data_IF_046476311562
#
_entry.id   IF_046476311562
#
_cell.length_a   1.000
_cell.length_b   1.000
_cell.length_c   1.000
_cell.angle_alpha   90.00
_cell.angle_beta   90.00
_cell.angle_gamma   90.00
#
_symmetry.space_group_name_H-M   'P 1'
#
loop_
_entity.id
_entity.type
_entity.pdbx_description
1 polymer ?
#
# COMPACT_ATOMS: atom_id res chain seq x y z
N UNK A 1 2.52 -2.63 -12.01
CA UNK A 1 1.78 -3.76 -12.59
C UNK A 1 1.72 -5.12 -11.11
N UNK A 2 0.15 -5.22 -10.80
CA UNK A 2 -0.02 -6.24 -9.70
C UNK A 2 -0.15 -7.40 -10.18
N UNK A 3 0.12 -8.44 -9.41
CA UNK A 3 0.52 -9.32 -9.64
C UNK A 3 -0.51 -10.19 -8.55
N UNK A 4 -1.88 -10.82 -8.89
CA UNK A 4 -2.83 -11.40 -8.05
C UNK A 4 -2.21 -13.20 -8.05
N UNK A 5 -2.23 -13.86 -6.53
CA UNK A 5 -2.06 -15.29 -6.73
C UNK A 5 -2.77 -15.51 -5.51
N UNK A 6 -3.40 -16.83 -5.84
CA UNK A 6 -4.26 -17.48 -4.87
C UNK A 6 -3.59 -18.55 -3.98
N UNK A 7 -3.37 -17.90 -2.97
CA UNK A 7 -2.00 -18.78 -2.09
C UNK A 7 -3.16 -20.06 -1.07
N UNK A 8 -4.32 -19.98 -1.07
CA UNK A 8 -5.18 -20.56 0.17
C UNK A 8 -6.97 -20.18 -0.22
N UNK A 9 -7.48 -21.60 -0.11
CA UNK A 9 -8.70 -21.46 -0.43
C UNK A 9 -9.41 -22.31 1.13
N UNK A 10 -10.05 -21.67 1.90
CA UNK A 10 -10.45 -21.89 3.36
C UNK A 10 -12.04 -22.25 3.05
N UNK A 11 -12.48 -23.44 3.74
CA UNK A 11 -14.01 -23.51 3.92
C UNK A 11 -14.27 -23.44 5.22
N UNK A 12 -15.25 -22.37 5.66
CA UNK A 12 -15.91 -21.69 6.37
C UNK A 12 -16.39 -22.45 7.25
N UNK A 13 -16.94 -23.68 8.07
CA UNK A 13 -17.84 -24.12 8.48
C UNK A 13 -19.23 -23.42 8.97
N UNK A 14 -20.68 -23.52 8.95
CA UNK A 14 -21.62 -22.24 9.03
C UNK A 14 -21.61 -22.11 10.87
N UNK A 15 -20.98 -22.83 11.81
CA UNK A 15 -21.28 -22.96 13.33
C UNK A 15 -20.01 -21.68 13.91
N UNK A 16 -19.07 -21.05 12.70
CA UNK A 16 -18.25 -20.59 13.01
C UNK A 16 -18.09 -18.72 12.20
N UNK A 17 -19.57 -18.84 11.84
CA UNK A 17 -19.76 -17.18 10.99
C UNK A 17 -20.02 -16.26 11.90
N UNK A 18 -19.01 -15.41 11.80
CA UNK A 18 -18.74 -13.94 12.44
C UNK A 18 -20.49 -13.43 12.08
N UNK A 19 -21.32 -12.97 12.94
CA UNK A 19 -22.61 -12.49 12.79
C UNK A 19 -22.89 -11.49 12.19
N UNK A 20 -21.69 -10.72 12.35
CA UNK A 20 -21.06 -9.72 11.04
C UNK A 20 -20.89 -10.11 9.75
N UNK A 21 -21.20 -9.44 8.45
CA UNK A 21 -21.22 -9.55 7.33
C UNK A 21 -19.21 -9.30 6.87
N UNK A 22 -18.45 -10.27 8.07
CA UNK A 22 -16.63 -9.92 7.56
C UNK A 22 -16.18 -10.28 6.11
N UNK A 23 -16.90 -11.46 5.67
CA UNK A 23 -17.10 -11.97 4.46
C UNK A 23 -17.18 -11.29 3.59
N UNK A 24 -17.68 -10.20 3.62
CA UNK A 24 -18.18 -9.77 2.41
C UNK A 24 -17.03 -8.75 1.95
N UNK A 25 -16.30 -8.26 2.91
CA UNK A 25 -15.57 -7.07 2.65
C UNK A 25 -13.72 -7.53 3.11
N UNK A 26 -13.04 -7.39 2.06
CA UNK A 26 -11.70 -7.84 1.83
C UNK A 26 -11.06 -6.82 3.07
N UNK A 27 -10.35 -7.96 3.89
CA UNK A 27 -9.42 -7.41 4.95
C UNK A 27 -7.80 -7.60 4.43
N UNK A 28 -6.52 -6.74 4.63
CA UNK A 28 -5.64 -7.12 4.90
C UNK A 28 -5.25 -7.65 6.03
N UNK A 29 -4.25 -8.78 5.52
CA UNK A 29 -3.78 -9.33 6.76
C UNK A 29 -2.35 -9.20 6.80
N UNK A 30 -1.88 -8.97 6.33
CA UNK A 30 -0.15 -8.50 6.27
C UNK A 30 -0.03 -7.60 5.31
N UNK A 31 1.51 -6.71 5.00
CA UNK A 31 1.88 -6.08 3.62
C UNK A 31 2.89 -5.04 4.18
N UNK A 32 3.88 -4.42 3.42
CA UNK A 32 4.92 -3.69 3.49
C UNK A 32 5.00 -2.79 2.83
N UNK A 33 5.90 -1.23 2.76
CA UNK A 33 6.21 -0.98 2.46
C UNK A 33 4.95 0.54 1.67
N UNK A 34 5.69 1.89 1.29
CA UNK A 34 4.33 1.95 0.76
C UNK A 34 3.93 2.20 -0.69
N UNK A 35 3.06 1.90 -1.07
CA UNK A 35 2.48 2.23 -2.40
C UNK A 35 2.90 3.16 -3.04
N UNK A 36 3.78 2.94 -4.61
CA UNK A 36 4.45 4.23 -5.28
C UNK A 36 2.97 5.24 -5.24
N UNK A 37 3.45 6.81 -5.00
CA UNK A 37 2.68 7.53 -5.20
C UNK A 37 1.63 7.71 -6.21
N UNK A 38 0.93 8.39 -6.81
CA UNK A 38 -0.31 8.80 -7.92
C UNK A 38 0.88 9.07 -8.48
N UNK A 39 0.56 9.05 -10.21
CA UNK A 39 1.39 9.47 -11.16
C UNK A 39 3.11 9.76 -11.22
N UNK A 40 3.36 8.91 -10.32
CA UNK A 40 4.98 8.83 -10.27
C UNK A 40 5.95 8.21 -11.76
N UNK A 41 5.09 8.50 -12.53
CA UNK A 41 6.06 7.57 -13.63
C UNK A 41 5.57 6.28 -14.12
N UNK A 42 5.42 5.68 -13.50
CA UNK A 42 5.39 3.68 -13.47
C UNK A 42 6.88 3.55 -12.56
N UNK A 43 7.26 2.12 -13.21
CA UNK A 43 8.51 1.51 -12.60
C UNK A 43 9.89 2.72 -12.27
N UNK A 44 10.15 3.50 -13.53
CA UNK A 44 11.37 4.34 -13.64
C UNK A 44 10.72 5.47 -13.02
N UNK A 45 10.31 6.31 -13.36
CA UNK A 45 9.87 7.40 -12.02
C UNK A 45 9.53 7.13 -10.43
N UNK A 46 9.26 6.16 -10.44
CA UNK A 46 8.90 5.56 -8.87
C UNK A 46 10.46 5.10 -8.21
N UNK A 47 11.51 4.15 -9.07
CA UNK A 47 12.76 4.21 -9.09
C UNK A 47 13.27 5.84 -8.59
N UNK A 48 13.58 6.37 -9.39
CA UNK A 48 14.41 7.79 -9.41
C UNK A 48 13.62 8.41 -8.11
N UNK A 49 12.45 8.72 -7.82
CA UNK A 49 11.75 8.90 -6.62
C UNK A 49 12.88 8.31 -5.94
N UNK A 50 12.83 7.29 -5.29
CA UNK A 50 13.51 6.44 -4.46
C UNK A 50 15.15 6.84 -4.03
N UNK A 51 15.87 7.36 -5.35
CA UNK A 51 17.21 7.86 -5.62
C UNK A 51 17.35 8.72 -4.89
N UNK A 52 16.51 10.15 -4.85
CA UNK A 52 16.29 11.16 -4.84
C UNK A 52 16.35 11.08 -3.04
N UNK A 53 15.13 10.63 -2.84
CA UNK A 53 14.66 10.91 -1.49
C UNK A 53 15.67 10.08 -0.41
N UNK A 54 16.36 9.19 -0.88
CA UNK A 54 17.50 8.65 -0.19
C UNK A 54 19.19 9.14 -0.31
N UNK A 55 19.49 10.20 -1.40
CA UNK A 55 20.34 10.99 -1.24
C UNK A 55 20.19 12.49 -1.28
N UNK A 56 20.32 12.86 -0.02
CA UNK A 56 20.21 14.49 0.28
C UNK A 56 21.20 15.23 -0.49
N UNK A 57 22.41 14.77 -1.20
CA UNK A 57 23.24 15.31 -2.43
C UNK A 57 22.61 15.67 -3.56
N UNK A 58 21.78 14.42 -4.24
CA UNK A 58 20.78 14.18 -5.48
C UNK A 58 20.35 15.23 -5.81
N UNK A 59 20.85 16.09 -7.05
CA UNK A 59 19.95 17.10 -7.71
C UNK A 59 18.69 17.77 -7.42
N UNK A 60 18.14 16.61 -7.79
CA UNK A 60 16.58 16.76 -7.59
C UNK A 60 16.44 16.40 -5.91
N UNK A 61 16.72 15.91 -5.23
CA UNK A 61 16.18 16.05 -3.86
C UNK A 61 15.31 16.37 -3.39
N UNK A 62 15.50 18.12 -3.75
CA UNK A 62 14.50 18.80 -2.95
C UNK A 62 13.37 19.00 -3.74
N UNK A 63 13.01 18.92 -4.76
CA UNK A 63 12.13 18.76 -5.78
C UNK A 63 11.60 17.52 -5.42
N UNK A 64 12.28 16.58 -5.76
CA UNK A 64 11.28 15.27 -5.69
C UNK A 64 10.96 15.41 -4.01
N UNK A 65 11.40 15.82 -3.09
CA UNK A 65 10.88 15.33 -1.89
C UNK A 65 9.60 16.40 -1.54
N UNK A 66 9.52 17.46 -2.48
CA UNK A 66 8.42 18.45 -1.96
C UNK A 66 7.56 17.88 -2.78
N UNK A 67 7.30 17.36 -4.40
CA UNK A 67 6.76 16.80 -4.94
C UNK A 67 5.99 15.29 -4.34
N UNK A 68 6.71 14.60 -3.81
CA UNK A 68 6.44 13.35 -3.16
C UNK A 68 5.58 13.83 -1.58
N UNK A 69 6.04 14.94 -0.87
CA UNK A 69 5.23 15.12 -0.02
C UNK A 69 5.73 15.08 1.22
N UNK A 70 6.22 15.78 2.74
CA UNK A 70 6.99 15.89 3.93
C UNK A 70 7.47 14.63 3.95
N UNK A 71 5.47 14.09 4.25
CA UNK A 71 5.19 12.69 5.29
C UNK A 71 5.37 11.55 4.31
N UNK A 72 5.67 11.24 3.31
CA UNK A 72 5.86 10.10 2.33
C UNK A 72 7.00 9.53 2.68
N UNK A 73 6.73 8.69 3.38
CA UNK A 73 7.67 7.21 3.48
C UNK A 73 7.72 6.22 2.83
N UNK A 74 8.72 5.87 1.86
CA UNK A 74 8.66 4.59 1.34
C UNK A 74 8.38 3.51 2.13
N UNK A 75 9.21 3.23 3.50
CA UNK A 75 8.82 2.16 4.00
C UNK A 75 8.22 2.27 4.61
N UNK A 76 6.77 2.86 5.37
CA UNK A 76 6.14 2.73 6.11
C UNK A 76 4.66 2.32 5.25
N UNK A 77 4.11 1.60 6.54
CA UNK A 77 2.73 0.78 5.67
C UNK A 77 1.86 0.51 7.10
N UNK A 78 1.00 0.58 7.25
CA UNK A 78 0.20 0.44 8.01
C UNK A 78 -1.36 -1.21 7.51
N UNK A 79 -1.07 -2.04 8.36
CA UNK A 79 -2.85 -3.24 8.03
C UNK A 79 -3.79 -2.50 8.99
N UNK A 80 -3.86 -1.31 9.27
CA UNK A 80 -4.91 -0.50 10.08
C UNK A 80 -5.55 0.73 8.86
N UNK A 81 -4.91 1.18 8.67
CA UNK A 81 -4.67 2.60 7.73
C UNK A 81 -5.37 1.59 6.29
N UNK A 82 -4.94 0.18 5.84
CA UNK A 82 -5.52 0.08 4.63
C UNK A 82 -6.50 -0.72 5.49
N UNK A 83 -7.26 -0.95 5.89
CA UNK A 83 -8.02 -1.82 6.57
C UNK A 83 -9.49 -0.83 6.90
N UNK A 84 -9.30 0.54 7.42
CA UNK A 84 -10.14 1.67 7.24
C UNK A 84 -10.55 1.76 6.05
N UNK A 85 -9.28 1.66 5.21
CA UNK A 85 -10.06 2.36 3.56
C UNK A 85 -10.62 0.96 3.01
N UNK A 86 -10.49 -0.09 3.26
CA UNK A 86 -11.61 -1.17 2.75
C UNK A 86 -12.35 -0.75 3.20
N UNK A 87 -12.73 -0.69 4.72
CA UNK A 87 -14.65 -0.52 5.38
C UNK A 87 -14.98 0.44 4.54
N UNK A 88 -14.29 1.57 3.59
CA UNK A 88 -15.49 2.59 2.96
C UNK A 88 -16.67 1.84 1.64
N UNK A 89 -15.48 0.60 0.86
CA UNK A 89 -15.83 -0.23 0.04
C UNK A 89 -17.49 -0.73 0.15
N UNK A 90 -18.36 0.21 0.17
CA UNK A 90 -19.91 -0.43 -0.18
C UNK A 90 -20.52 -0.20 -1.76
#
# INVERSE_FOLDING_TARGET
>A
MHQITIEKIEHLPDENLPEDNLWMTPRCLAGERACPPEDAGGIGGYTLLLEALQNPEHPEHMQMRQWAGASYDPELFSVQQANSALAILD
#
